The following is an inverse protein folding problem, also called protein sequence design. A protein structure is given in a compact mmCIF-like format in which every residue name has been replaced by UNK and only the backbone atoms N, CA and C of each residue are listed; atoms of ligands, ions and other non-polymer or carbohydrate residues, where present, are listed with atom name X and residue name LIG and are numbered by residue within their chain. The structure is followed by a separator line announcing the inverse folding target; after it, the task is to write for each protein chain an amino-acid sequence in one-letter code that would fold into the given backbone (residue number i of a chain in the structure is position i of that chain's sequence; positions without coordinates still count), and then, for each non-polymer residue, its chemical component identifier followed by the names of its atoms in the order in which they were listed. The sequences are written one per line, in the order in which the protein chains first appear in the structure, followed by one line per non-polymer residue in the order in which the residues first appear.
data_IF_452216853327
#
_entry.id   IF_452216853327
#
_cell.length_a   1.000
_cell.length_b   1.000
_cell.length_c   1.000
_cell.angle_alpha   90.00
_cell.angle_beta   90.00
_cell.angle_gamma   90.00
#
_symmetry.space_group_name_H-M   'P 1'
#
loop_
_entity.id
_entity.type
_entity.pdbx_description
1 polymer ?
#
# COMPACT_ATOMS: atom_id res chain seq x y z
N UNK A 1 51.34 17.82 7.80
CA UNK A 1 51.27 17.27 8.64
C UNK A 1 50.80 17.79 10.47
N UNK A 2 49.61 17.38 10.20
CA UNK A 2 48.92 18.01 11.72
C UNK A 2 49.18 17.31 13.40
N UNK A 3 49.60 17.74 13.84
CA UNK A 3 49.90 16.93 15.25
C UNK A 3 48.45 17.46 15.64
N UNK A 4 49.02 16.61 16.59
CA UNK A 4 47.96 15.93 17.88
C UNK A 4 47.45 16.77 18.73
N UNK A 5 48.11 18.23 18.76
CA UNK A 5 47.80 19.12 19.97
C UNK A 5 47.25 20.60 18.98
N UNK A 6 47.05 20.30 17.71
CA UNK A 6 45.94 21.08 17.09
C UNK A 6 44.74 21.09 17.38
N UNK A 7 44.61 19.30 16.86
CA UNK A 7 43.10 18.85 16.76
C UNK A 7 42.60 19.10 18.14
N UNK A 8 42.96 19.33 19.10
CA UNK A 8 41.88 19.89 20.48
C UNK A 8 41.83 21.27 20.85
N UNK A 9 42.43 22.27 19.88
CA UNK A 9 41.97 23.77 20.02
C UNK A 9 40.88 23.96 18.87
N UNK A 10 40.90 22.74 18.02
CA UNK A 10 39.81 23.29 17.51
C UNK A 10 38.30 23.01 18.02
N UNK A 11 38.28 22.09 19.30
CA UNK A 11 37.03 22.01 19.48
C UNK A 11 36.28 22.68 20.75
N UNK A 12 37.15 23.97 20.95
CA UNK A 12 36.85 24.97 21.81
C UNK A 12 35.71 25.78 21.25
N UNK A 13 35.29 26.37 20.13
CA UNK A 13 34.75 26.91 19.61
C UNK A 13 33.68 27.10 18.84
N UNK A 14 32.62 25.27 19.41
CA UNK A 14 31.69 24.91 18.97
C UNK A 14 30.44 25.15 19.99
N UNK A 15 30.46 25.61 20.67
CA UNK A 15 28.97 25.67 22.25
C UNK A 15 28.45 26.96 21.94
N UNK A 16 27.93 27.42 20.82
CA UNK A 16 27.20 28.39 20.50
C UNK A 16 26.04 27.71 19.21
N UNK A 17 25.30 26.54 19.48
CA UNK A 17 24.26 26.47 18.45
C UNK A 17 23.21 26.77 19.49
N UNK A 18 22.78 27.84 18.97
CA UNK A 18 21.21 28.30 19.66
C UNK A 18 20.46 27.23 19.97
N UNK A 19 19.87 27.22 20.64
CA UNK A 19 18.17 26.54 20.75
C UNK A 19 17.31 26.95 19.98
N UNK A 20 16.91 26.87 18.65
CA UNK A 20 16.48 26.85 17.65
C UNK A 20 15.31 25.89 18.35
N UNK A 21 13.70 26.31 18.40
CA UNK A 21 12.84 25.11 18.68
C UNK A 21 12.90 24.68 17.29
N UNK A 22 13.09 23.56 17.08
CA UNK A 22 12.80 22.14 15.83
C UNK A 22 11.10 22.81 16.00
N UNK A 23 10.63 23.49 14.93
CA UNK A 23 9.36 23.49 14.85
C UNK A 23 8.97 21.89 14.07
N UNK A 24 8.74 21.13 14.58
CA UNK A 24 8.10 20.00 14.53
C UNK A 24 7.25 20.09 13.77
N UNK A 25 7.29 20.19 12.53
CA UNK A 25 5.52 20.23 11.11
C UNK A 25 5.06 18.86 11.89
N UNK A 26 4.40 18.75 12.23
CA UNK A 26 3.30 17.59 12.52
C UNK A 26 2.91 17.29 11.10
N UNK A 27 4.16 16.52 10.83
CA UNK A 27 3.21 16.00 9.54
C UNK A 27 1.88 15.02 9.46
N UNK A 28 1.16 15.70 8.69
CA UNK A 28 -0.15 15.37 8.60
C UNK A 28 -0.05 14.15 8.16
N UNK A 29 -0.93 12.65 8.64
CA UNK A 29 -1.13 11.80 8.66
C UNK A 29 -0.95 11.32 7.24
N UNK A 30 -0.13 10.19 7.19
CA UNK A 30 -0.31 9.53 5.97
C UNK A 30 -1.61 8.72 5.34
N UNK A 31 -2.33 9.22 4.17
CA UNK A 31 -3.38 8.69 3.64
C UNK A 31 -2.99 7.42 3.55
N UNK A 32 -3.98 6.92 4.05
CA UNK A 32 -4.46 4.80 4.05
C UNK A 32 -5.02 4.55 3.03
N UNK A 33 -4.42 3.65 2.44
CA UNK A 33 -5.54 2.33 1.37
C UNK A 33 -5.74 1.24 1.80
N UNK A 34 -6.91 0.78 1.03
CA UNK A 34 -7.28 -0.89 0.77
C UNK A 34 -6.48 -1.73 -0.45
N UNK A 35 -5.89 -2.60 -0.35
CA UNK A 35 -5.14 -2.89 -1.24
C UNK A 35 -5.58 -4.07 -1.58
N UNK A 36 -6.26 -4.68 -2.73
CA UNK A 36 -7.52 -6.01 -2.74
C UNK A 36 -6.92 -6.19 -4.27
N UNK A 37 -6.15 -7.66 -3.92
CA UNK A 37 -5.23 -7.82 -4.88
C UNK A 37 -6.22 -10.07 -5.39
N UNK A 38 -5.60 -10.31 -6.53
CA UNK A 38 -6.46 -11.69 -6.44
C UNK A 38 -5.11 -12.65 -6.34
N UNK A 39 -4.44 -12.64 -6.72
CA UNK A 39 -3.14 -13.79 -5.97
C UNK A 39 -1.84 -13.06 -6.36
N UNK A 40 -0.78 -12.76 -5.17
CA UNK A 40 0.15 -12.69 -4.95
C UNK A 40 1.57 -13.40 -4.99
N UNK A 41 2.15 -13.73 -6.04
CA UNK A 41 3.26 -14.51 -6.30
C UNK A 41 4.31 -13.72 -7.52
N UNK A 42 5.66 -14.36 -7.68
CA UNK A 42 6.48 -13.84 -8.05
C UNK A 42 6.41 -13.17 -9.77
N UNK A 43 6.56 -12.00 -9.83
CA UNK A 43 5.98 -11.17 -11.49
C UNK A 43 4.58 -11.15 -11.59
N UNK A 44 3.65 -11.20 -10.50
CA UNK A 44 2.15 -11.25 -10.11
C UNK A 44 1.84 -9.35 -10.59
N UNK A 45 0.92 -9.13 -10.84
CA UNK A 45 0.65 -7.70 -10.99
C UNK A 45 0.36 -7.09 -9.63
N UNK A 46 -0.40 -7.71 -8.89
CA UNK A 46 0.05 -7.56 -7.25
C UNK A 46 0.56 -7.53 -6.62
N UNK A 47 1.72 -7.89 -6.80
CA UNK A 47 3.37 -8.19 -5.69
C UNK A 47 3.54 -6.86 -6.81
N UNK A 48 4.09 -6.62 -7.84
CA UNK A 48 4.70 -4.82 -8.12
C UNK A 48 3.64 -4.31 -7.09
N UNK A 49 2.72 -4.01 -7.18
CA UNK A 49 1.72 -2.82 -6.44
C UNK A 49 2.25 -3.12 -4.72
N UNK A 50 1.80 -4.29 -4.60
CA UNK A 50 1.69 -4.52 -3.01
C UNK A 50 3.38 -3.87 -2.57
N UNK A 51 4.69 -4.71 -2.69
CA UNK A 51 5.69 -4.02 -2.78
C UNK A 51 5.93 -2.80 -2.69
N UNK A 52 5.61 -2.36 -4.13
CA UNK A 52 6.08 -0.45 -4.21
C UNK A 52 5.30 0.22 -3.10
N UNK A 53 3.80 0.16 -2.83
CA UNK A 53 2.64 0.62 -1.75
C UNK A 53 3.41 0.37 -0.33
N UNK A 54 4.18 -0.67 -0.33
CA UNK A 54 4.96 -1.09 0.81
C UNK A 54 6.09 -0.85 1.26
N UNK A 55 7.02 -1.01 0.37
CA UNK A 55 8.47 -0.82 0.70
C UNK A 55 8.73 0.84 0.26
N UNK A 56 8.34 0.99 -1.24
CA UNK A 56 8.51 2.04 -2.05
C UNK A 56 9.50 1.11 -3.18
N UNK A 57 10.41 2.65 -3.96
CA UNK A 57 10.43 2.21 -5.04
C UNK A 57 11.67 2.86 -5.96
N UNK A 58 12.60 2.77 -6.98
CA UNK A 58 13.22 3.69 -7.40
C UNK A 58 12.83 4.01 -8.19
N UNK A 59 12.52 5.53 -8.90
CA UNK A 59 13.09 6.17 -10.51
C UNK A 59 13.65 7.62 -10.24
N UNK A 60 14.37 7.14 -11.43
CA UNK A 60 15.30 8.29 -11.70
C UNK A 60 16.76 8.27 -10.84
N UNK A 61 16.73 7.20 -10.63
CA UNK A 61 17.93 7.12 -10.09
C UNK A 61 18.07 7.40 -8.24
N UNK A 62 17.14 7.65 -7.64
CA UNK A 62 16.38 8.42 -6.55
C UNK A 62 15.85 6.92 -5.64
N UNK A 63 15.70 6.28 -4.90
CA UNK A 63 14.52 5.56 -3.80
C UNK A 63 13.52 7.14 -3.68
N UNK A 64 12.51 6.13 -3.72
CA UNK A 64 11.05 6.90 -3.85
C UNK A 64 10.35 6.15 -2.27
N UNK A 65 10.39 6.79 -1.38
CA UNK A 65 9.28 6.00 -0.05
C UNK A 65 8.10 6.15 -0.18
N UNK A 66 6.95 5.44 -0.06
CA UNK A 66 5.23 5.25 -0.43
C UNK A 66 5.42 6.79 0.16
N UNK A 67 3.99 7.36 -0.56
CA UNK A 67 3.16 8.15 -0.32
C UNK A 67 2.05 7.92 0.52
N UNK A 68 1.80 6.87 0.58
CA UNK A 68 0.23 6.35 1.27
C UNK A 68 0.92 5.30 2.04
N UNK A 69 0.06 4.52 3.26
CA UNK A 69 0.33 4.03 4.09
C UNK A 69 -0.92 2.88 4.09
N UNK A 70 -0.34 1.67 3.71
CA UNK A 70 -1.60 0.32 3.30
C UNK A 70 -2.32 -0.32 4.64
N UNK A 71 -3.42 0.04 4.89
CA UNK A 71 -3.36 -0.48 6.02
C UNK A 71 -4.53 -1.60 6.55
N UNK A 72 -4.91 -1.90 4.54
CA UNK A 72 -5.53 -3.16 4.98
C UNK A 72 -5.28 -3.93 3.57
N UNK A 73 -5.30 -5.46 3.78
CA UNK A 73 -4.83 -6.08 2.30
C UNK A 73 -6.27 -7.19 2.42
N UNK A 74 -6.48 -7.49 0.99
CA UNK A 74 -7.38 -8.44 0.90
C UNK A 74 -6.72 -9.58 -0.46
N UNK A 75 -6.43 -10.48 -0.36
CA UNK A 75 -6.46 -11.52 -1.46
C UNK A 75 -7.02 -12.67 -1.88
N UNK A 76 -7.72 -12.84 -2.66
CA UNK A 76 -8.72 -13.97 -3.10
C UNK A 76 -8.32 -14.80 -3.17
N UNK A 77 -7.00 -15.35 -3.88
CA UNK A 77 -6.65 -16.49 -3.87
C UNK A 77 -5.21 -16.76 -3.71
N UNK A 78 -4.70 -17.86 -2.62
CA UNK A 78 -3.51 -18.32 -2.62
C UNK A 78 -3.10 -19.28 -3.52
N UNK A 79 -1.93 -19.38 -4.17
CA UNK A 79 -1.69 -20.92 -5.05
C UNK A 79 -0.40 -20.88 -4.21
N UNK A 80 0.00 -21.99 -4.67
CA UNK A 80 1.21 -23.16 -4.48
C UNK A 80 2.51 -22.06 -4.50
N UNK A 81 2.67 -21.13 -5.57
CA UNK A 81 4.05 -20.12 -5.34
C UNK A 81 3.30 -18.72 -4.58
N UNK A 82 2.52 -19.05 -3.53
CA UNK A 82 1.84 -17.63 -2.74
C UNK A 82 3.10 -16.75 -2.19
N UNK A 83 3.34 -15.70 -2.01
CA UNK A 83 4.06 -14.83 -1.13
C UNK A 83 3.53 -13.57 -0.77
N UNK A 84 2.18 -13.87 -0.82
CA UNK A 84 0.65 -12.89 -0.68
C UNK A 84 0.90 -13.15 1.38
N UNK A 85 0.98 -13.54 2.40
CA UNK A 85 0.89 -14.17 3.27
C UNK A 85 2.45 -13.68 4.12
N UNK A 86 3.21 -14.29 2.98
CA UNK A 86 5.05 -13.60 3.59
C UNK A 86 5.54 -12.54 3.65
N UNK A 87 4.52 -11.33 2.55
CA UNK A 87 4.95 -10.04 2.13
C UNK A 87 3.51 -9.15 3.24
N UNK A 88 2.53 -9.31 3.39
CA UNK A 88 1.64 -9.34 4.86
C UNK A 88 2.50 -9.15 5.79
N UNK A 89 3.05 -10.34 6.13
CA UNK A 89 3.57 -10.33 7.55
C UNK A 89 5.14 -9.56 7.66
N UNK A 90 5.50 -9.49 6.75
CA UNK A 90 7.12 -9.01 6.56
C UNK A 90 7.06 -6.88 6.57
N UNK A 91 5.48 -6.67 5.95
CA UNK A 91 5.54 -5.48 5.94
C UNK A 91 4.71 -4.78 6.93
N UNK A 92 4.32 -5.72 8.14
CA UNK A 92 3.03 -5.56 8.92
C UNK A 92 1.87 -5.11 8.75
N UNK A 93 0.89 -5.14 7.51
CA UNK A 93 0.29 -5.22 6.81
C UNK A 93 -0.90 -6.29 7.85
N UNK A 94 -2.41 -6.06 7.70
CA UNK A 94 -3.33 -6.69 8.05
C UNK A 94 -4.05 -7.28 6.80
N UNK A 95 -4.43 -8.45 7.08
CA UNK A 95 -4.70 -9.57 5.81
C UNK A 95 -6.57 -9.65 6.30
N UNK A 96 -7.25 -8.78 5.48
CA UNK A 96 -8.70 -9.43 5.83
C UNK A 96 -9.33 -10.52 5.03
N UNK A 97 -10.68 -10.80 5.16
CA UNK A 97 -11.42 -12.44 4.16
C UNK A 97 -12.18 -11.52 3.26
N UNK A 98 -12.38 -10.40 3.16
CA UNK A 98 -13.65 -10.15 2.41
C UNK A 98 -12.92 -8.46 1.97
N UNK A 99 -13.42 -7.55 0.72
CA UNK A 99 -13.43 -6.46 0.53
C UNK A 99 -13.89 -5.48 1.07
N UNK A 100 -15.22 -5.91 2.01
CA UNK A 100 -15.62 -4.86 3.02
C UNK A 100 -14.66 -4.47 4.11
N UNK A 101 -14.43 -6.34 4.76
CA UNK A 101 -13.94 -5.89 6.09
C UNK A 101 -12.72 -4.74 5.90
N UNK A 102 -11.52 -4.89 4.41
CA UNK A 102 -10.79 -4.49 3.86
C UNK A 102 -10.79 -3.21 4.03
N UNK A 103 -11.89 -2.71 3.44
CA UNK A 103 -12.39 -1.13 3.42
C UNK A 103 -12.78 -0.55 5.16
N UNK A 104 -13.56 -1.35 5.87
CA UNK A 104 -13.75 -0.92 7.06
C UNK A 104 -12.92 -0.92 8.44
N UNK A 105 -12.06 -1.28 7.91
CA UNK A 105 -11.23 -2.54 8.82
C UNK A 105 -11.17 -3.38 10.39
N UNK A 106 -12.36 -3.84 9.60
CA UNK A 106 -13.42 -4.59 10.76
C UNK A 106 -14.46 -4.20 11.35
N UNK A 107 -14.67 -2.88 10.95
CA UNK A 107 -15.94 -2.08 11.62
C UNK A 107 -17.19 -1.93 10.86
N UNK A 108 -17.65 -1.32 11.03
CA UNK A 108 -18.92 -0.63 10.20
C UNK A 108 -18.90 0.10 9.31
N UNK A 109 -18.10 1.12 9.44
CA UNK A 109 -18.06 2.40 7.99
C UNK A 109 -16.64 2.32 7.29
N UNK A 110 -16.20 2.87 6.24
CA UNK A 110 -15.31 3.19 5.36
C UNK A 110 -14.27 3.77 6.63
N UNK A 111 -12.90 3.18 6.54
CA UNK A 111 -12.18 3.74 7.28
C UNK A 111 -10.82 4.09 6.87
N UNK A 112 -10.76 4.02 5.46
CA UNK A 112 -9.72 4.11 4.38
C UNK A 112 -10.10 5.65 3.51
N UNK A 113 -8.91 6.17 3.05
CA UNK A 113 -8.46 7.77 2.23
C UNK A 113 -8.86 6.71 0.87
N UNK A 114 -8.39 5.80 0.21
CA UNK A 114 -8.09 5.13 -1.21
C UNK A 114 -8.55 3.73 -1.14
N UNK A 115 -8.89 3.33 -2.40
CA UNK A 115 -8.47 1.89 -2.62
C UNK A 115 -7.97 1.31 -4.08
N UNK A 116 -7.02 0.37 -3.94
CA UNK A 116 -6.49 0.15 -4.80
C UNK A 116 -7.01 -1.39 -5.46
N UNK A 117 -7.75 -1.41 -6.41
CA UNK A 117 -7.94 -2.80 -7.10
C UNK A 117 -7.20 -3.62 -7.94
N UNK A 118 -6.45 -4.64 -7.92
CA UNK A 118 -5.78 -5.20 -9.04
C UNK A 118 -5.97 -6.60 -9.31
N UNK A 119 -6.73 -6.93 -10.30
CA UNK A 119 -7.00 -7.91 -10.05
C UNK A 119 -7.02 -8.89 -12.08
N UNK A 120 -6.03 -9.46 -11.95
CA UNK A 120 -4.99 -9.75 -13.35
C UNK A 120 -5.01 -10.92 -13.23
N UNK A 121 -4.36 -11.69 -12.30
CA UNK A 121 -4.54 -13.35 -12.60
C UNK A 121 -4.90 -14.21 -11.47
N UNK A 122 -5.13 -15.45 -11.01
CA UNK A 122 -5.44 -16.42 -10.82
C UNK A 122 -6.69 -17.00 -11.58
N UNK A 123 -7.06 -18.46 -10.69
CA UNK A 123 -8.64 -19.33 -11.01
C UNK A 123 -9.74 -18.91 -11.31
N UNK A 124 -10.21 -18.14 -12.38
CA UNK A 124 -11.37 -17.67 -12.63
C UNK A 124 -11.90 -18.25 -13.88
N UNK A 125 -13.52 -18.48 -13.82
CA UNK A 125 -14.25 -18.99 -14.90
C UNK A 125 -13.91 -18.41 -16.21
N UNK A 126 -14.49 -18.71 -17.42
CA UNK A 126 -14.36 -18.18 -18.89
C UNK A 126 -15.64 -18.18 -19.41
N UNK A 127 -15.76 -17.01 -20.00
CA UNK A 127 -17.65 -16.89 -20.78
C UNK A 127 -17.17 -17.74 -22.18
N UNK A 128 -17.99 -17.64 -22.93
CA UNK A 128 -18.20 -18.52 -24.38
C UNK A 128 -17.10 -18.05 -25.34
N UNK A 129 -16.87 -16.90 -25.17
CA UNK A 129 -15.34 -16.69 -25.90
C UNK A 129 -13.97 -16.21 -25.43
N UNK A 130 -14.58 -17.42 -24.91
CA UNK A 130 -12.89 -17.55 -23.76
C UNK A 130 -11.88 -16.90 -22.63
N UNK A 131 -12.63 -15.51 -22.50
CA UNK A 131 -12.38 -14.55 -21.71
C UNK A 131 -12.31 -15.12 -20.26
N UNK A 132 -11.76 -14.58 -19.94
CA UNK A 132 -11.38 -14.82 -18.04
C UNK A 132 -12.02 -13.60 -17.89
N UNK A 133 -13.44 -14.02 -16.40
CA UNK A 133 -14.35 -13.17 -15.66
C UNK A 133 -13.53 -13.10 -14.23
N UNK A 134 -12.36 -12.07 -14.28
CA UNK A 134 -11.83 -11.30 -13.69
C UNK A 134 -12.95 -10.76 -12.63
N UNK A 135 -12.52 -10.63 -11.27
CA UNK A 135 -13.47 -9.98 -10.16
C UNK A 135 -13.76 -8.88 -10.35
N UNK A 136 -13.39 -7.95 -11.23
CA UNK A 136 -12.66 -6.50 -10.93
C UNK A 136 -14.14 -5.94 -10.88
N UNK A 137 -15.16 -6.17 -11.76
CA UNK A 137 -16.23 -5.58 -11.56
C UNK A 137 -16.99 -5.88 -10.25
N UNK A 138 -17.06 -6.97 -9.86
CA UNK A 138 -18.07 -7.53 -8.32
C UNK A 138 -17.13 -7.46 -7.40
N UNK A 139 -15.63 -6.69 -6.97
CA UNK A 139 -14.68 -6.21 -6.13
C UNK A 139 -15.38 -4.13 -6.30
N UNK A 140 -15.38 -3.70 -7.51
CA UNK A 140 -15.87 -2.41 -7.61
C UNK A 140 -17.10 -2.13 -6.99
N UNK A 141 -18.13 -3.67 -7.31
CA UNK A 141 -19.81 -3.44 -6.91
C UNK A 141 -19.57 -3.42 -5.27
N UNK A 142 -18.51 -4.10 -5.27
CA UNK A 142 -18.63 -4.21 -3.34
C UNK A 142 -17.83 -2.88 -3.11
N UNK A 143 -17.36 -2.20 -3.23
CA UNK A 143 -16.76 -1.23 -2.83
C UNK A 143 -17.37 0.12 -2.98
N UNK A 144 -18.33 0.04 -3.75
CA UNK A 144 -19.75 1.30 -4.16
C UNK A 144 -20.49 1.23 -3.17
N UNK A 145 -20.89 -0.70 -2.24
CA UNK A 145 -21.95 -1.07 -1.55
C UNK A 145 -21.41 -0.07 -0.23
N UNK A 146 -20.08 -0.37 0.31
CA UNK A 146 -19.51 -0.18 1.13
C UNK A 146 -19.54 1.85 1.37
N UNK A 147 -19.39 2.25 -0.03
CA UNK A 147 -19.23 3.93 0.18
C UNK A 147 -21.18 4.26 0.44
N UNK A 148 -22.15 3.95 0.04
CA UNK A 148 -23.36 3.89 -0.03
C UNK A 148 -23.71 3.63 1.50
N UNK A 149 -23.12 2.34 1.97
CA UNK A 149 -23.63 2.32 3.53
C UNK A 149 -23.30 3.21 4.01
N UNK A 150 -21.85 3.76 3.83
CA UNK A 150 -21.17 4.96 4.79
C UNK A 150 -21.33 6.24 4.37
N UNK A 151 -22.45 6.66 3.61
CA UNK A 151 -22.00 7.94 3.30
C UNK A 151 -21.01 8.58 2.38
N UNK A 152 -19.74 7.95 2.43
CA UNK A 152 -18.53 8.62 1.88
C UNK A 152 -17.88 7.94 0.98
N UNK A 153 -17.36 8.45 0.21
CA UNK A 153 -16.70 7.96 -1.38
C UNK A 153 -15.09 8.21 -0.85
N UNK A 154 -14.55 7.41 -1.32
CA UNK A 154 -12.91 7.53 -1.82
C UNK A 154 -12.50 7.10 -3.08
N UNK A 155 -11.20 7.75 -3.88
CA UNK A 155 -10.71 7.55 -5.05
C UNK A 155 -10.23 5.77 -4.76
N UNK A 156 -10.62 5.52 -6.31
CA UNK A 156 -10.43 3.93 -6.55
C UNK A 156 -9.75 3.96 -7.81
N UNK A 157 -8.40 3.11 -7.51
CA UNK A 157 -7.69 2.64 -8.28
C UNK A 157 -8.17 1.42 -9.04
N UNK A 158 -8.27 1.50 -10.43
CA UNK A 158 -8.85 0.09 -10.72
C UNK A 158 -7.48 -0.52 -12.18
N UNK A 159 -7.15 -1.35 -11.74
CA UNK A 159 -6.07 -1.56 -12.58
C UNK A 159 -6.84 -2.78 -13.89
N UNK A 160 -6.33 -2.06 -15.15
CA UNK A 160 -6.98 -3.00 -16.55
C UNK A 160 -8.60 -2.12 -16.34
N UNK A 161 -9.35 -2.85 -17.05
CA UNK A 161 -10.84 -3.07 -17.05
C UNK A 161 -11.64 -3.24 -16.70
N UNK A 162 -12.35 -2.55 -16.08
CA UNK A 162 -13.52 -2.99 -15.34
C UNK A 162 -14.24 -4.28 -15.32
N UNK A 163 -14.39 -4.30 -16.34
CA UNK A 163 -15.40 -5.76 -17.00
C UNK A 163 -15.00 -6.46 -18.13
N UNK A 164 -14.60 -7.49 -18.09
CA UNK A 164 -14.24 -8.68 -19.18
C UNK A 164 -15.04 -9.26 -19.96
#
# INVERSE_FOLDING_TARGET
MYTRRRFTQSLAAGLALASMPKLARTAEPRKRIAFIGTEVHLHSHAQHFLDRFSMGYSMGGHWRAPALDVAAVYIDQFNEQDLGRQRVERYGHQLYSSVADALTLGGSELAVDGVVIIGEHGNYPKNDRGQTLYPRYRWFKEVVKVFEASGRAVPVFNDKHLST
#
